data_IF_839964316814
#
_entry.id   IF_839964316814
#
_cell.length_a   1.000
_cell.length_b   1.000
_cell.length_c   1.000
_cell.angle_alpha   90.00
_cell.angle_beta   90.00
_cell.angle_gamma   90.00
#
_symmetry.space_group_name_H-M   'P 1'
#
loop_
_entity.id
_entity.type
_entity.pdbx_description
1 polymer ?
#
# COMPACT_ATOMS: atom_id res chain seq x y z
N UNK A 1 10.63 -14.96 -0.85
CA UNK A 1 11.83 -15.19 0.28
C UNK A 1 12.77 -14.24 -0.24
N UNK A 2 13.87 -13.82 0.55
CA UNK A 2 14.69 -12.49 0.55
C UNK A 2 15.04 -11.68 1.46
N UNK A 3 13.83 -11.27 2.66
CA UNK A 3 14.26 -10.07 3.85
C UNK A 3 15.46 -10.78 4.94
N UNK A 4 15.59 -12.05 5.26
CA UNK A 4 16.52 -12.59 6.16
C UNK A 4 17.88 -12.69 6.02
N UNK A 5 18.48 -11.51 4.79
CA UNK A 5 19.58 -11.86 4.76
C UNK A 5 19.95 -10.28 4.80
N UNK A 6 19.03 -9.35 5.26
CA UNK A 6 19.87 -8.00 5.33
C UNK A 6 19.91 -7.63 7.30
N UNK A 7 19.28 -8.98 7.95
CA UNK A 7 20.31 -8.86 9.31
C UNK A 7 18.03 -8.87 10.08
N UNK A 8 18.09 -8.96 11.13
CA UNK A 8 16.63 -8.95 11.78
C UNK A 8 16.17 -7.44 12.37
N UNK A 9 17.13 -6.39 12.30
CA UNK A 9 16.88 -5.02 12.49
C UNK A 9 16.71 -3.91 11.30
N UNK A 10 16.86 -4.65 10.06
CA UNK A 10 16.67 -3.65 8.53
C UNK A 10 15.17 -3.01 8.75
N UNK A 11 15.12 -1.92 8.25
CA UNK A 11 14.39 -1.56 8.37
C UNK A 11 14.39 -1.05 6.48
N UNK A 12 15.31 -1.18 5.94
CA UNK A 12 15.38 -0.96 4.54
C UNK A 12 16.66 -1.76 3.94
N UNK A 13 16.26 -2.57 3.41
CA UNK A 13 17.22 -3.46 2.80
C UNK A 13 17.18 -3.17 1.10
N UNK A 14 18.18 -3.03 0.79
CA UNK A 14 19.05 -2.95 -0.86
C UNK A 14 19.09 -4.32 -1.27
N UNK A 15 18.68 -4.40 -2.40
CA UNK A 15 18.81 -5.85 -3.36
C UNK A 15 19.68 -5.80 -4.57
N UNK A 16 20.57 -5.46 -4.77
CA UNK A 16 21.05 -5.82 -5.76
C UNK A 16 21.46 -6.86 -6.70
N UNK A 17 20.47 -6.81 -7.86
CA UNK A 17 19.84 -7.99 -8.62
C UNK A 17 20.87 -8.24 -9.88
N UNK A 18 22.26 -7.48 -9.99
CA UNK A 18 22.95 -7.90 -10.86
C UNK A 18 24.09 -8.50 -9.99
N UNK A 19 24.53 -8.48 -8.82
CA UNK A 19 25.51 -9.26 -7.81
C UNK A 19 24.63 -9.99 -6.78
N UNK A 20 23.09 -10.08 -7.05
CA UNK A 20 22.13 -10.87 -6.05
C UNK A 20 23.00 -10.95 -4.60
N UNK A 21 22.73 -9.53 -4.06
CA UNK A 21 23.36 -9.38 -2.73
C UNK A 21 22.39 -8.62 -1.94
N UNK A 22 22.52 -8.70 -0.99
CA UNK A 22 21.89 -8.28 0.33
C UNK A 22 22.35 -7.02 1.45
N UNK A 23 22.19 -5.71 1.36
CA UNK A 23 22.34 -4.61 1.86
C UNK A 23 22.08 -4.26 2.76
N UNK A 24 21.93 -4.09 4.35
CA UNK A 24 20.90 -3.14 4.73
C UNK A 24 21.29 -1.81 4.93
N UNK A 25 20.71 -0.90 4.62
CA UNK A 25 20.84 0.81 4.04
C UNK A 25 20.00 1.44 5.05
N UNK A 26 19.54 0.71 5.83
CA UNK A 26 19.18 1.64 7.37
C UNK A 26 18.83 0.33 8.20
N UNK A 27 18.89 0.81 9.46
CA UNK A 27 18.49 -0.08 10.65
C UNK A 27 17.05 0.22 12.10
N UNK A 28 16.28 -0.45 11.39
CA UNK A 28 15.45 0.27 12.59
C UNK A 28 15.19 0.48 13.44
N UNK A 29 16.18 0.01 14.51
CA UNK A 29 17.14 0.81 16.00
C UNK A 29 17.38 2.18 15.86
N UNK A 30 17.92 2.37 14.59
CA UNK A 30 18.40 3.59 14.69
C UNK A 30 17.74 4.46 13.96
N UNK A 31 16.59 5.20 13.87
CA UNK A 31 15.45 5.10 13.64
C UNK A 31 15.46 6.49 14.04
N UNK A 32 15.81 7.81 13.14
CA UNK A 32 14.95 8.88 13.67
C UNK A 32 14.09 9.60 12.79
N UNK A 33 13.07 10.53 13.62
CA UNK A 33 11.95 10.99 13.33
C UNK A 33 11.68 12.06 13.19
N UNK A 34 11.58 13.10 12.15
CA UNK A 34 10.83 14.68 12.37
C UNK A 34 9.79 14.36 11.59
N UNK A 35 9.03 15.94 10.96
CA UNK A 35 7.57 16.09 11.12
C UNK A 35 7.14 14.91 9.91
N UNK A 36 8.19 15.19 8.74
CA UNK A 36 7.35 14.65 7.19
C UNK A 36 8.87 13.64 6.95
N UNK A 37 9.58 13.17 7.76
CA UNK A 37 10.72 12.75 7.30
C UNK A 37 11.00 11.68 8.15
N UNK A 38 11.03 10.36 8.00
CA UNK A 38 11.65 8.94 8.45
C UNK A 38 13.09 8.88 7.99
N UNK A 39 14.65 9.02 9.19
CA UNK A 39 15.45 8.72 8.70
C UNK A 39 16.06 7.34 9.35
N UNK A 40 16.31 6.33 9.11
CA UNK A 40 17.07 4.64 9.17
C UNK A 40 18.72 5.04 8.82
N UNK A 41 19.29 5.53 9.87
CA UNK A 41 21.01 5.41 9.93
C UNK A 41 21.52 3.68 10.15
N UNK A 42 22.69 3.26 9.60
CA UNK A 42 23.25 2.40 9.91
C UNK A 42 24.70 2.75 10.85
N UNK A 43 25.39 1.27 11.29
CA UNK A 43 26.79 1.19 11.40
C UNK A 43 27.49 0.87 10.94
N UNK A 44 27.34 0.79 9.30
CA UNK A 44 27.92 0.42 8.11
C UNK A 44 28.67 1.66 7.92
N UNK A 45 30.18 1.32 7.51
CA UNK A 45 31.00 2.76 6.96
C UNK A 45 30.56 2.69 5.72
N UNK A 46 30.30 4.19 4.93
CA UNK A 46 30.77 4.87 3.43
C UNK A 46 31.86 4.42 3.28
N UNK A 47 32.17 4.32 2.00
CA UNK A 47 33.31 4.84 1.13
C UNK A 47 33.97 6.20 1.58
N UNK A 48 33.26 7.28 1.99
CA UNK A 48 33.50 8.70 1.80
C UNK A 48 34.15 8.69 3.90
N UNK A 49 35.00 9.04 3.78
CA UNK A 49 35.18 9.28 5.28
C UNK A 49 34.29 9.85 6.44
N UNK A 50 34.19 8.81 7.36
CA UNK A 50 33.39 9.43 8.55
C UNK A 50 32.06 9.84 8.03
N UNK A 51 31.56 9.19 6.72
CA UNK A 51 29.80 8.85 6.55
C UNK A 51 29.43 7.61 6.68
N UNK A 52 28.37 7.29 7.68
CA UNK A 52 27.50 5.94 7.61
C UNK A 52 26.46 6.07 6.25
N UNK A 53 26.10 4.28 6.15
CA UNK A 53 24.97 4.44 5.09
C UNK A 53 23.92 4.80 5.88
N UNK A 54 23.04 5.35 5.04
CA UNK A 54 21.35 5.95 5.34
C UNK A 54 20.66 5.48 4.70
N UNK A 55 19.34 5.57 5.01
CA UNK A 55 17.80 5.59 4.09
C UNK A 55 17.27 6.86 5.15
N UNK A 56 16.82 7.81 3.82
CA UNK A 56 15.90 8.89 4.04
C UNK A 56 14.57 8.73 3.38
N UNK A 57 13.08 8.49 3.79
CA UNK A 57 11.75 8.79 3.22
C UNK A 57 11.24 9.87 4.03
N UNK A 58 11.02 11.11 2.58
CA UNK A 58 9.91 12.05 2.92
C UNK A 58 8.63 12.08 2.88
N UNK A 59 7.93 11.70 3.80
CA UNK A 59 6.40 11.73 3.53
C UNK A 59 5.02 13.08 3.46
N UNK A 60 4.67 12.91 2.41
CA UNK A 60 3.55 13.95 1.92
C UNK A 60 2.22 13.13 1.91
N UNK A 61 1.11 14.20 2.15
CA UNK A 61 0.19 13.55 2.40
C UNK A 61 -0.62 13.59 1.12
N UNK A 62 -1.27 12.04 1.31
CA UNK A 62 -1.60 11.20 -0.58
C UNK A 62 -3.46 10.93 -0.05
N UNK A 63 -3.81 11.13 -0.77
CA UNK A 63 -5.44 10.35 -1.34
C UNK A 63 -5.58 8.65 -0.88
N UNK A 64 -4.51 8.14 -0.99
CA UNK A 64 -4.74 6.78 -1.13
C UNK A 64 -3.36 6.45 0.48
N UNK A 65 -2.77 4.82 0.86
CA UNK A 65 -1.55 4.31 1.51
C UNK A 65 -0.53 4.67 0.61
N UNK A 66 -0.78 4.47 -0.77
CA UNK A 66 0.16 4.70 -1.57
C UNK A 66 1.57 3.70 -1.22
N UNK A 67 2.56 4.19 -2.15
CA UNK A 67 3.61 3.58 -2.52
C UNK A 67 4.96 4.26 -2.22
N UNK A 68 6.26 3.75 -1.67
CA UNK A 68 7.56 4.95 -1.42
C UNK A 68 7.56 4.32 -2.68
N UNK A 69 8.46 5.77 -3.34
CA UNK A 69 9.05 6.18 -4.48
C UNK A 69 10.76 6.23 -4.62
N UNK A 70 11.14 5.49 -5.05
CA UNK A 70 13.23 5.51 -4.78
C UNK A 70 13.18 7.23 -5.81
N UNK A 71 13.94 7.95 -5.07
CA UNK A 71 14.18 9.35 -6.06
C UNK A 71 15.68 9.32 -6.59
N UNK A 72 16.48 8.86 -5.48
CA UNK A 72 18.03 9.00 -5.70
C UNK A 72 18.59 8.49 -4.80
N UNK A 73 20.07 8.40 -4.97
CA UNK A 73 21.00 7.43 -4.45
C UNK A 73 22.36 8.80 -4.20
N UNK A 74 22.99 8.90 -3.80
CA UNK A 74 24.18 8.61 -3.42
C UNK A 74 25.08 7.70 -2.88
N UNK A 75 26.55 6.88 -2.64
CA UNK A 75 27.32 6.20 -2.19
C UNK A 75 27.04 5.79 -0.94
N UNK A 76 26.45 6.90 -0.11
CA UNK A 76 25.95 6.78 1.73
C UNK A 76 24.77 7.07 1.66
N UNK A 77 23.49 8.07 0.57
CA UNK A 77 22.33 8.05 0.77
C UNK A 77 21.19 7.51 0.00
N UNK A 78 20.37 6.95 0.50
CA UNK A 78 19.31 6.66 -0.27
C UNK A 78 17.76 7.17 0.17
N UNK A 79 17.44 7.86 -0.93
CA UNK A 79 16.42 9.23 -0.45
C UNK A 79 14.67 8.40 -1.47
N UNK A 80 13.90 8.30 -0.65
CA UNK A 80 12.62 7.96 -1.07
C UNK A 80 11.31 9.38 -0.43
N UNK A 81 10.40 9.38 -1.44
CA UNK A 81 9.25 9.98 -1.39
C UNK A 81 8.36 9.05 -1.04
N UNK A 82 6.77 9.14 0.06
CA UNK A 82 5.96 8.51 0.47
C UNK A 82 4.84 9.47 0.44
N UNK A 83 4.39 9.57 -0.67
CA UNK A 83 2.63 9.63 -0.75
C UNK A 83 1.63 9.64 -0.21
N UNK A 84 1.25 9.26 0.82
CA UNK A 84 0.31 8.75 1.73
C UNK A 84 -0.56 9.12 2.28
N UNK A 85 -1.74 8.79 2.79
CA UNK A 85 -2.97 8.73 3.56
C UNK A 85 -2.04 8.98 5.46
N UNK A 86 -1.43 8.53 5.35
CA UNK A 86 -0.80 8.43 7.37
C UNK A 86 0.17 9.68 7.35
N UNK A 87 0.11 10.60 6.32
CA UNK A 87 1.03 11.83 6.37
C UNK A 87 0.28 12.81 6.82
N UNK A 88 -1.34 12.45 6.48
CA UNK A 88 -2.53 13.66 6.45
C UNK A 88 -2.59 14.12 7.71
N UNK A 89 -2.90 15.09 7.79
CA UNK A 89 -2.74 16.27 9.16
C UNK A 89 -4.48 15.87 9.74
N UNK A 90 -5.52 15.73 8.70
CA UNK A 90 -7.05 15.44 8.96
C UNK A 90 -7.58 14.40 8.22
N UNK A 91 -8.23 13.66 8.98
CA UNK A 91 -8.13 11.60 8.35
C UNK A 91 -9.54 11.73 7.41
N UNK A 92 -9.84 12.99 6.86
CA UNK A 92 -10.60 12.84 5.67
C UNK A 92 -10.52 11.89 4.69
N UNK A 93 -9.28 11.67 4.42
CA UNK A 93 -9.01 10.71 3.46
C UNK A 93 -8.22 9.38 3.66
N UNK A 94 -8.20 9.08 5.03
CA UNK A 94 -8.14 7.69 5.75
C UNK A 94 -9.58 6.43 5.18
N UNK A 95 -9.13 5.57 5.34
CA UNK A 95 -9.66 4.62 5.10
C UNK A 95 -9.74 3.96 6.20
N UNK A 96 -10.97 3.09 6.50
CA UNK A 96 -11.11 1.81 7.72
C UNK A 96 -10.14 1.11 7.63
N UNK A 97 -9.83 0.44 6.36
CA UNK A 97 -8.48 -0.29 6.01
C UNK A 97 -8.34 -0.23 4.71
N UNK A 98 -6.84 -0.03 4.78
CA UNK A 98 -6.52 -0.45 3.11
C UNK A 98 -5.01 -1.18 3.12
N UNK A 99 -4.87 -1.59 1.56
CA UNK A 99 -3.77 -2.63 1.95
C UNK A 99 -2.95 -2.70 0.90
N UNK A 100 -1.62 -2.67 0.66
CA UNK A 100 -0.67 -2.54 -0.20
C UNK A 100 -1.51 -2.55 -1.82
N UNK A 101 -1.47 -1.84 -2.84
CA UNK A 101 -1.91 -2.11 -4.11
C UNK A 101 -1.21 -1.48 -5.44
N UNK A 102 0.27 -2.33 -5.23
CA UNK A 102 1.05 -2.45 -6.16
C UNK A 102 1.30 -4.13 -5.71
N UNK A 103 2.20 -4.55 -7.44
CA UNK A 103 3.00 -5.30 -7.24
C UNK A 103 4.38 -5.45 -7.90
N UNK A 104 5.66 -5.65 -8.32
CA UNK A 104 6.55 -5.65 -9.04
C UNK A 104 6.75 -7.00 -9.87
N UNK A 105 6.90 -7.28 -10.79
CA UNK A 105 7.12 -8.11 -11.44
C UNK A 105 8.82 -8.83 -11.51
N UNK A 106 8.83 -9.83 -12.17
CA UNK A 106 10.69 -10.15 -12.67
C UNK A 106 11.30 -8.97 -12.96
N UNK A 107 11.33 -8.62 -13.82
CA UNK A 107 12.02 -7.58 -14.28
C UNK A 107 11.69 -6.09 -13.77
N UNK A 108 11.34 -6.13 -12.66
CA UNK A 108 11.05 -4.96 -11.56
C UNK A 108 10.33 -3.85 -12.24
N UNK A 109 9.39 -4.19 -12.94
CA UNK A 109 8.50 -3.27 -13.75
C UNK A 109 7.39 -3.28 -12.03
N UNK A 110 6.79 -1.87 -12.13
CA UNK A 110 6.04 -1.55 -11.25
C UNK A 110 4.54 -1.62 -11.84
N UNK A 111 3.42 -3.08 -11.18
CA UNK A 111 2.20 -2.85 -11.58
C UNK A 111 1.55 -2.30 -10.41
N UNK A 112 0.78 -0.79 -10.45
CA UNK A 112 0.12 0.08 -9.66
C UNK A 112 -1.30 0.14 -10.02
N UNK A 113 -1.91 -0.23 -9.06
CA UNK A 113 -3.43 0.15 -8.90
C UNK A 113 -3.93 1.21 -7.91
N UNK A 114 -3.00 2.12 -7.22
CA UNK A 114 -3.28 3.28 -6.92
C UNK A 114 -4.32 4.00 -7.29
N UNK A 115 -4.14 4.33 -8.58
CA UNK A 115 -5.18 4.84 -9.28
C UNK A 115 -6.70 4.58 -9.34
N UNK A 116 -6.74 3.35 -9.22
CA UNK A 116 -8.22 2.67 -9.48
C UNK A 116 -8.81 3.00 -8.00
N UNK A 117 -8.08 3.10 -6.73
CA UNK A 117 -8.51 3.33 -5.54
C UNK A 117 -9.81 4.29 -6.07
N UNK A 118 -11.04 4.09 -5.49
CA UNK A 118 -11.97 4.94 -5.20
C UNK A 118 -11.87 5.90 -3.61
N UNK A 119 -12.16 6.85 -3.56
CA UNK A 119 -11.66 7.43 -1.72
C UNK A 119 -13.32 7.91 -1.29
N UNK A 120 -14.45 7.96 -2.48
CA UNK A 120 -15.70 7.61 -2.39
C UNK A 120 -16.59 6.94 -3.55
N UNK A 121 -17.40 6.44 -2.84
CA UNK A 121 -18.55 5.31 -3.62
C UNK A 121 -17.55 4.43 -3.99
N UNK A 122 -18.03 3.14 -4.91
CA UNK A 122 -17.67 1.84 -5.61
C UNK A 122 -17.97 1.85 -7.46
N UNK A 123 -17.26 0.77 -7.21
CA UNK A 123 -17.56 0.47 -8.97
C UNK A 123 -18.94 -0.60 -8.80
N UNK A 124 -19.53 -0.71 -9.63
CA UNK A 124 -20.34 -1.50 -9.83
C UNK A 124 -20.14 -2.49 -10.79
N UNK A 125 -19.55 -3.93 -10.18
CA UNK A 125 -19.54 -4.95 -10.93
C UNK A 125 -20.45 -5.36 -11.96
N UNK A 126 -20.02 -6.05 -13.27
CA UNK A 126 -21.40 -6.36 -14.33
C UNK A 126 -21.52 -7.42 -14.37
N UNK A 127 -22.97 -7.79 -13.83
CA UNK A 127 -23.31 -9.36 -14.00
C UNK A 127 -24.79 -9.01 -14.65
N UNK A 128 -25.08 -10.19 -14.67
CA UNK A 128 -26.29 -10.96 -15.61
C UNK A 128 -27.61 -10.47 -14.33
N UNK A 129 -27.41 -10.59 -13.01
CA UNK A 129 -28.76 -10.91 -12.50
C UNK A 129 -29.21 -9.94 -12.13
N UNK A 130 -30.26 -9.32 -12.43
CA UNK A 130 -30.93 -8.05 -12.65
C UNK A 130 -31.48 -7.83 -10.94
N UNK A 131 -31.63 -8.26 -10.10
CA UNK A 131 -32.09 -8.66 -8.75
C UNK A 131 -30.90 -8.12 -7.72
N UNK A 132 -29.73 -8.30 -7.64
CA UNK A 132 -28.65 -7.74 -7.61
C UNK A 132 -27.73 -7.07 -8.22
N UNK A 133 -26.86 -6.48 -6.87
CA UNK A 133 -25.79 -5.54 -7.97
C UNK A 133 -24.17 -5.35 -6.67
N UNK A 134 -23.29 -6.10 -7.42
CA UNK A 134 -21.90 -6.12 -6.68
C UNK A 134 -21.46 -4.95 -6.84
N UNK A 135 -20.77 -4.39 -5.80
CA UNK A 135 -20.25 -3.12 -5.79
C UNK A 135 -18.93 -3.36 -5.35
N UNK A 136 -17.98 -2.38 -5.65
CA UNK A 136 -16.33 -2.99 -5.08
C UNK A 136 -15.74 -1.73 -4.74
N UNK A 137 -14.79 -1.70 -4.39
CA UNK A 137 -13.63 -0.82 -3.86
C UNK A 137 -12.64 -1.61 -4.51
N UNK A 138 -11.32 -0.84 -5.11
CA UNK A 138 -9.88 -1.42 -4.80
C UNK A 138 -9.00 -1.01 -3.95
N UNK A 139 -8.64 -2.20 -3.03
CA UNK A 139 -7.22 -2.13 -1.62
C UNK A 139 -7.94 -2.06 -0.23
N UNK A 140 -8.82 -1.01 -0.66
CA UNK A 140 -9.69 -0.44 0.52
C UNK A 140 -11.16 -0.43 0.72
N UNK A 141 -11.53 -0.48 2.38
CA UNK A 141 -13.48 -0.21 2.28
C UNK A 141 -13.94 0.74 1.02
N UNK A 142 -15.07 0.55 1.19
CA UNK A 142 -16.19 1.31 0.69
C UNK A 142 -16.35 2.96 1.33
N UNK A 143 -15.97 4.05 0.93
CA UNK A 143 -16.40 5.18 1.55
C UNK A 143 -18.12 5.53 0.82
N UNK A 144 -18.88 4.99 2.53
CA UNK A 144 -20.51 4.86 2.23
C UNK A 144 -20.86 6.24 2.40
N UNK A 145 -20.39 7.15 3.44
CA UNK A 145 -20.70 8.49 3.69
C UNK A 145 -21.15 9.41 2.86
N UNK A 146 -20.02 9.40 1.85
CA UNK A 146 -19.69 10.18 0.72
C UNK A 146 -20.02 10.10 -0.53
N UNK A 147 -20.60 8.82 -0.54
CA UNK A 147 -20.69 8.03 -2.00
C UNK A 147 -22.33 9.20 -2.28
N UNK A 148 -22.45 9.00 -3.33
CA UNK A 148 -23.34 9.98 -4.52
C UNK A 148 -24.72 8.83 -4.62
N UNK A 149 -24.26 7.32 -4.88
CA UNK A 149 -25.30 6.55 -5.11
C UNK A 149 -25.81 5.85 -4.06
N UNK A 150 -27.45 6.38 -4.02
CA UNK A 150 -27.93 6.05 -2.64
C UNK A 150 -27.82 4.51 -2.03
N UNK A 151 -27.70 3.36 -3.60
CA UNK A 151 -27.56 1.63 -2.98
C UNK A 151 -26.41 1.67 -2.30
N UNK A 152 -24.84 2.51 -2.91
CA UNK A 152 -23.74 2.79 -2.27
C UNK A 152 -23.94 3.10 -0.51
N UNK A 153 -24.63 4.03 0.06
CA UNK A 153 -24.57 4.43 0.86
C UNK A 153 -25.35 3.34 2.26
N UNK A 154 -26.13 2.19 2.05
CA UNK A 154 -26.79 1.03 2.51
C UNK A 154 -25.53 0.35 3.09
N UNK A 155 -24.41 -0.06 2.07
CA UNK A 155 -23.26 -1.17 2.24
C UNK A 155 -22.69 -0.92 3.90
N UNK A 156 -22.50 -1.95 4.36
CA UNK A 156 -22.23 -2.04 5.43
C UNK A 156 -20.65 -1.25 5.92
N UNK A 157 -20.46 -0.93 6.60
CA UNK A 157 -18.89 0.19 6.75
C UNK A 157 -17.79 -0.82 7.42
N UNK A 158 -16.43 -0.42 6.27
CA UNK A 158 -15.17 -1.46 6.22
C UNK A 158 -15.78 -2.69 5.56
N UNK A 159 -16.50 -2.67 4.60
CA UNK A 159 -16.90 -3.96 3.63
C UNK A 159 -16.15 -3.03 2.21
N UNK A 160 -15.43 -3.82 1.82
CA UNK A 160 -14.70 -4.09 0.36
C UNK A 160 -15.21 -4.10 -1.31
N UNK A 161 -16.07 -5.18 -0.63
CA UNK A 161 -17.08 -6.19 -1.08
C UNK A 161 -18.54 -5.67 -0.75
N UNK A 162 -19.44 -5.18 -1.23
CA UNK A 162 -20.83 -5.06 -1.07
C UNK A 162 -21.84 -6.00 -1.92
N UNK A 163 -22.55 -6.51 -1.41
CA UNK A 163 -23.86 -7.37 -2.09
C UNK A 163 -24.84 -6.35 -2.20
N UNK A 164 -25.37 -5.79 -2.75
CA UNK A 164 -27.19 -5.23 -2.62
C UNK A 164 -28.07 -6.00 -2.98
N UNK A 165 -29.31 -6.18 -2.45
CA UNK A 165 -30.30 -7.14 -2.95
C UNK A 165 -31.46 -6.42 -2.42
N UNK A 166 -32.35 -6.01 -3.24
CA UNK A 166 -33.16 -4.77 -3.07
C UNK A 166 -33.05 -3.86 -2.17
N UNK A 167 -33.71 -3.41 -0.95
CA UNK A 167 -33.37 -2.41 0.13
C UNK A 167 -32.38 -3.06 0.98
N UNK A 168 -31.49 -4.41 1.55
CA UNK A 168 -30.50 -5.11 1.96
C UNK A 168 -29.08 -4.79 1.50
N UNK A 169 -28.28 -4.45 2.18
CA UNK A 169 -26.60 -5.04 1.90
C UNK A 169 -25.57 -5.94 2.64
N UNK A 170 -24.87 -6.37 1.83
CA UNK A 170 -24.52 -7.25 2.61
C UNK A 170 -22.89 -7.56 3.05
N UNK A 171 -22.26 -7.39 3.61
CA UNK A 171 -20.66 -7.27 3.48
C UNK A 171 -20.32 -8.38 2.96
N UNK A 172 -19.33 -8.83 1.58
CA UNK A 172 -18.87 -9.76 1.51
C UNK A 172 -17.48 -10.35 0.96
N UNK A 173 -16.94 -9.25 1.83
CA UNK A 173 -15.56 -8.95 1.72
C UNK A 173 -14.75 -7.63 1.85
N UNK A 174 -13.77 -8.03 2.61
CA UNK A 174 -13.09 -7.16 3.37
C UNK A 174 -11.37 -7.18 3.22
N UNK A 175 -10.69 -5.71 2.92
CA UNK A 175 -9.25 -5.74 2.78
C UNK A 175 -8.76 -6.79 4.13
N UNK A 176 -7.68 -7.95 3.40
CA UNK A 176 -7.08 -8.44 4.40
C UNK A 176 -5.53 -8.61 3.85
N UNK A 177 -4.89 -9.10 2.38
CA UNK A 177 -3.42 -9.21 1.90
C UNK A 177 -3.63 -8.27 0.66
N UNK A 178 -2.36 -7.03 0.74
CA UNK A 178 -2.05 -6.56 -0.29
C UNK A 178 -2.14 -7.06 -1.94
N UNK A 179 -2.23 -6.80 -3.03
CA UNK A 179 -2.23 -7.11 -4.42
C UNK A 179 -1.18 -8.42 -4.49
N UNK A 180 -1.20 -9.10 -5.09
CA UNK A 180 -0.28 -9.95 -5.68
C UNK A 180 -0.26 -10.39 -7.04
N UNK A 181 1.45 -10.67 -7.29
CA UNK A 181 1.49 -11.19 -8.72
C UNK A 181 1.27 -12.57 -8.71
N UNK A 182 0.51 -12.79 -9.78
CA UNK A 182 0.42 -14.35 -9.58
C UNK A 182 1.13 -14.79 -11.08
N UNK A 183 1.27 -14.34 -11.69
CA UNK A 183 1.94 -14.48 -12.90
C UNK A 183 2.38 -13.74 -13.57
N UNK A 184 2.79 -13.13 -14.73
CA UNK A 184 3.62 -11.81 -15.50
C UNK A 184 2.71 -11.04 -16.12
N UNK A 185 1.14 -11.59 -16.22
CA UNK A 185 0.32 -10.26 -16.71
C UNK A 185 -1.01 -10.44 -15.28
N UNK A 186 -1.05 -11.37 -14.66
CA UNK A 186 -2.08 -11.12 -13.73
C UNK A 186 -2.02 -11.29 -12.05
N UNK A 187 -2.67 -10.00 -12.18
CA UNK A 187 -2.69 -9.62 -10.13
C UNK A 187 -4.07 -9.78 -9.95
N UNK A 188 -3.83 -10.14 -8.47
CA UNK A 188 -4.66 -10.83 -7.67
C UNK A 188 -4.91 -10.11 -6.69
N UNK A 189 -6.34 -9.65 -6.03
CA UNK A 189 -6.67 -8.99 -4.82
C UNK A 189 -7.89 -10.01 -4.49
N UNK A 190 -7.68 -10.16 -3.23
CA UNK A 190 -8.37 -11.27 -2.78
C UNK A 190 -8.94 -10.20 -0.96
N UNK A 191 -10.48 -10.74 -1.44
CA UNK A 191 -11.32 -9.94 0.02
C UNK A 191 -11.58 -11.21 0.64
N UNK A 192 -11.81 -10.65 2.09
CA UNK A 192 -12.23 -12.03 2.89
C UNK A 192 -13.26 -11.41 3.86
N UNK A 193 -14.27 -12.33 4.23
CA UNK A 193 -14.61 -11.85 5.76
C UNK A 193 -14.67 -13.40 6.38
N UNK A 194 -13.97 -12.80 7.69
CA UNK A 194 -14.48 -14.04 8.56
C UNK A 194 -15.53 -14.37 9.14
N UNK A 195 -16.49 -15.54 9.25
CA UNK A 195 -17.09 -15.65 10.19
C UNK A 195 -18.63 -15.96 9.04
N UNK A 196 -19.09 -16.97 8.23
CA UNK A 196 -19.96 -16.91 7.73
C UNK A 196 -20.30 -18.61 8.52
#
# INVERSE_FOLDING_TARGET
>A
MGVAQCGPSSAVCMHDLKTDSFHSVGDSLLKTASRSLLEFNTTVDCKQQNHKIQSSITFLCGKTLGTPEFVTATDCVHYFEWRTTAACKKDIFKANKEVPCYAFDRELKKHDLNPLIKTSGAYLVDDSDPDTSLFINVCRDIEVLRASSPQVRVCPTGAAACLVRGDRAFDVGRPQEGLKLVNNDRLVLSYVKEGA
#
